data_IF_326970969372
#
_entry.id   IF_326970969372
#
_cell.length_a   1.000
_cell.length_b   1.000
_cell.length_c   1.000
_cell.angle_alpha   90.00
_cell.angle_beta   90.00
_cell.angle_gamma   90.00
#
_symmetry.space_group_name_H-M   'P 1'
#
loop_
_entity.id
_entity.type
_entity.pdbx_description
1 polymer ?
#
# COMPACT_ATOMS: atom_id res chain seq x y z
N UNK A 1 16.74 12.67 2.68
CA UNK A 1 16.57 11.12 1.90
C UNK A 1 18.03 10.80 1.86
N UNK A 2 18.66 11.16 0.96
CA UNK A 2 20.37 10.32 0.43
C UNK A 2 20.89 9.92 2.05
N UNK A 3 20.47 10.73 3.00
CA UNK A 3 21.38 10.15 4.43
C UNK A 3 20.35 8.66 4.88
N UNK A 4 18.89 8.72 4.74
CA UNK A 4 18.43 7.31 5.15
C UNK A 4 18.61 6.27 3.76
N UNK A 5 18.89 6.87 2.81
CA UNK A 5 19.02 5.77 1.88
C UNK A 5 20.19 4.92 1.88
N UNK A 6 21.69 6.06 1.97
CA UNK A 6 23.03 4.96 2.05
C UNK A 6 23.22 4.30 3.64
N UNK A 7 22.23 4.61 4.78
CA UNK A 7 22.13 4.54 6.14
C UNK A 7 21.39 2.71 5.74
N UNK A 8 20.18 2.51 5.46
CA UNK A 8 19.04 1.42 4.87
C UNK A 8 20.14 0.56 4.08
N UNK A 9 20.82 1.30 3.02
CA UNK A 9 21.98 0.30 1.65
C UNK A 9 23.04 -0.41 3.08
N UNK A 10 23.34 -0.14 4.15
CA UNK A 10 23.97 -0.64 4.87
C UNK A 10 23.59 -1.70 5.78
N UNK A 11 22.32 -1.66 6.20
CA UNK A 11 21.53 -2.69 6.41
C UNK A 11 20.76 -3.68 5.61
N UNK A 12 19.99 -3.38 4.87
CA UNK A 12 19.73 -4.17 4.19
C UNK A 12 20.33 -4.63 3.05
N UNK A 13 20.23 -5.70 2.49
CA UNK A 13 20.97 -6.11 1.62
C UNK A 13 20.39 -5.89 -0.40
N UNK A 14 21.23 -5.17 -0.99
CA UNK A 14 20.79 -4.73 -2.69
C UNK A 14 19.55 -5.46 -2.72
N UNK A 15 19.10 -6.91 -2.24
CA UNK A 15 18.20 -7.93 -3.40
C UNK A 15 17.08 -7.94 -2.02
N UNK A 16 17.17 -6.97 -1.16
CA UNK A 16 15.50 -7.31 -0.08
C UNK A 16 14.95 -6.67 -0.27
N UNK A 17 13.65 -7.20 -0.40
CA UNK A 17 11.84 -6.77 -0.79
C UNK A 17 11.74 -6.01 0.10
N UNK A 18 11.18 -4.79 -0.84
CA UNK A 18 10.95 -3.34 0.09
C UNK A 18 8.95 -3.78 -0.15
N UNK A 19 8.62 -3.95 0.97
CA UNK A 19 7.23 -3.74 1.22
C UNK A 19 6.26 -2.46 1.24
N UNK A 20 5.17 -2.47 0.52
CA UNK A 20 4.22 -1.54 0.78
C UNK A 20 3.38 -1.40 2.14
N UNK A 21 3.74 -0.29 2.89
CA UNK A 21 2.75 -0.54 4.25
C UNK A 21 1.75 0.05 4.14
N UNK A 22 1.39 0.36 3.28
CA UNK A 22 -0.45 0.78 2.73
C UNK A 22 -1.37 -0.36 3.02
N UNK A 23 -1.40 -1.43 3.07
CA UNK A 23 -1.97 -2.46 3.73
C UNK A 23 -0.70 -3.65 4.84
N UNK A 24 -1.11 -3.61 6.07
CA UNK A 24 -0.25 -4.64 6.86
C UNK A 24 -1.38 -5.27 7.47
N UNK A 25 -1.17 -6.83 7.74
CA UNK A 25 -2.17 -7.78 8.50
C UNK A 25 -1.18 -8.53 9.62
N UNK A 26 -1.11 -8.16 10.90
CA UNK A 26 -0.62 -8.87 11.92
C UNK A 26 -1.17 -9.30 13.20
N UNK A 27 -0.62 -10.16 13.70
CA UNK A 27 -0.98 -10.82 14.71
C UNK A 27 -0.53 -9.68 15.98
N UNK A 28 -1.39 -9.95 16.73
CA UNK A 28 -1.19 -9.24 18.30
C UNK A 28 -0.59 -10.74 19.37
N UNK A 29 0.85 -10.60 18.97
CA UNK A 29 1.77 -11.32 19.60
C UNK A 29 3.48 -10.59 19.74
N UNK A 30 4.07 -11.70 20.46
CA UNK A 30 5.38 -11.03 20.97
C UNK A 30 6.12 -9.88 20.07
N UNK A 31 6.37 -11.37 18.38
CA UNK A 31 7.17 -10.97 17.57
C UNK A 31 6.38 -9.52 17.10
N UNK A 32 5.37 -9.86 16.56
CA UNK A 32 4.43 -8.44 15.95
C UNK A 32 4.93 -6.76 17.22
N UNK A 33 4.67 -7.33 18.33
CA UNK A 33 5.20 -5.86 19.04
C UNK A 33 6.32 -5.39 18.79
N UNK A 34 7.09 -6.78 19.29
CA UNK A 34 8.46 -6.48 18.76
C UNK A 34 9.01 -6.34 17.30
N UNK A 35 8.25 -5.97 16.41
CA UNK A 35 8.49 -5.55 15.09
C UNK A 35 7.88 -4.31 14.85
N UNK A 36 6.62 -3.75 15.67
CA UNK A 36 6.08 -2.41 15.27
C UNK A 36 6.90 -1.22 16.49
N UNK A 37 8.04 -1.48 17.55
CA UNK A 37 8.65 -0.85 18.24
C UNK A 37 9.66 -0.57 17.53
N UNK A 38 10.00 -1.47 17.08
CA UNK A 38 11.95 -1.55 16.17
C UNK A 38 11.67 -0.44 14.75
N UNK A 39 10.30 -0.67 14.41
CA UNK A 39 9.91 0.27 13.12
C UNK A 39 9.49 1.68 13.65
N UNK A 40 8.96 1.81 14.93
CA UNK A 40 8.91 3.09 15.12
C UNK A 40 10.50 3.66 15.99
N UNK A 41 10.71 2.85 16.54
CA UNK A 41 12.51 3.25 16.54
C UNK A 41 13.07 3.82 15.19
N UNK A 42 12.89 2.87 14.42
CA UNK A 42 13.83 2.98 12.98
C UNK A 42 13.16 4.35 12.24
N UNK A 43 11.80 4.72 12.18
CA UNK A 43 11.30 5.19 11.81
C UNK A 43 11.52 6.79 12.38
N UNK A 44 11.92 7.14 13.58
CA UNK A 44 12.47 7.87 14.21
C UNK A 44 13.52 8.76 14.48
N UNK A 45 14.07 8.02 14.00
CA UNK A 45 15.73 8.42 13.78
C UNK A 45 15.80 9.07 12.62
N UNK A 46 14.61 9.22 11.26
CA UNK A 46 15.07 9.85 10.11
C UNK A 46 13.62 11.06 10.36
N UNK A 47 12.69 10.05 10.54
CA UNK A 47 11.27 10.88 10.09
C UNK A 47 10.78 10.86 8.94
N UNK A 48 11.10 10.31 8.39
CA UNK A 48 10.69 10.70 6.51
C UNK A 48 10.39 9.00 5.88
N UNK A 49 10.77 8.20 5.41
CA UNK A 49 10.58 7.33 4.89
C UNK A 49 9.91 5.93 5.72
N UNK A 50 8.79 5.65 6.15
CA UNK A 50 8.10 4.71 6.63
C UNK A 50 8.44 3.32 6.15
N UNK A 51 8.35 3.49 5.07
CA UNK A 51 8.59 2.15 4.52
C UNK A 51 9.97 1.73 4.29
N UNK A 52 11.09 2.51 4.46
CA UNK A 52 12.86 2.15 4.60
C UNK A 52 12.44 1.77 6.27
N UNK A 53 12.26 2.78 6.97
CA UNK A 53 12.30 1.90 8.40
C UNK A 53 11.49 0.82 8.74
N UNK A 54 10.32 0.59 7.84
CA UNK A 54 9.98 -0.74 8.25
C UNK A 54 10.74 -1.82 7.49
N UNK A 55 11.94 -1.64 6.56
CA UNK A 55 12.49 -2.74 5.70
C UNK A 55 13.62 -2.88 6.79
N UNK A 56 13.99 -2.03 7.55
CA UNK A 56 15.27 -2.44 8.12
C UNK A 56 14.86 -2.75 8.98
N UNK A 57 13.26 -2.72 10.56
CA UNK A 57 13.17 -3.57 11.42
C UNK A 57 12.66 -4.91 11.03
N UNK A 58 12.62 -5.18 9.87
CA UNK A 58 12.34 -6.31 9.50
C UNK A 58 13.69 -7.27 9.42
N UNK A 59 14.73 -6.59 9.08
CA UNK A 59 16.16 -6.76 9.16
C UNK A 59 16.20 -7.39 10.38
N UNK A 60 16.68 -6.59 11.21
CA UNK A 60 16.81 -6.40 12.94
C UNK A 60 16.21 -7.32 13.50
N UNK A 61 14.64 -7.61 13.55
CA UNK A 61 14.14 -8.91 14.27
C UNK A 61 14.09 -9.45 13.23
N UNK A 62 14.81 -9.42 12.27
CA UNK A 62 14.21 -11.48 11.14
C UNK A 62 12.62 -11.50 11.09
N UNK A 63 11.88 -10.80 11.55
CA UNK A 63 10.44 -11.21 11.18
C UNK A 63 10.07 -11.79 10.07
N UNK A 64 9.17 -12.93 9.96
CA UNK A 64 8.97 -13.80 8.97
C UNK A 64 7.77 -13.21 8.14
N UNK A 65 7.71 -12.67 6.95
CA UNK A 65 7.07 -12.01 6.54
C UNK A 65 5.96 -13.08 5.39
N UNK A 66 4.62 -13.00 5.54
CA UNK A 66 4.12 -13.79 4.48
C UNK A 66 3.42 -12.39 3.46
N UNK A 67 3.38 -13.07 2.13
CA UNK A 67 2.89 -12.28 1.28
C UNK A 67 1.31 -12.03 0.77
N UNK A 68 1.04 -10.99 1.30
CA UNK A 68 -0.56 -10.64 0.34
C UNK A 68 -0.60 -10.21 -0.77
N UNK A 69 -1.82 -11.38 -1.67
CA UNK A 69 -1.97 -11.06 -2.90
C UNK A 69 -1.90 -9.79 -2.99
N UNK A 70 -1.36 -9.43 -4.51
CA UNK A 70 -1.41 -7.65 -4.89
C UNK A 70 -2.72 -6.91 -4.72
N UNK A 71 -3.43 -7.85 -5.49
CA UNK A 71 -5.08 -7.57 -5.00
C UNK A 71 -5.57 -6.92 -4.30
N UNK A 72 -5.16 -7.62 -3.19
CA UNK A 72 -5.18 -6.67 -1.69
C UNK A 72 -4.69 -4.94 -1.29
N UNK A 73 -3.80 -4.46 -2.31
CA UNK A 73 -2.82 -3.60 -1.93
C UNK A 73 -2.75 -3.17 -3.42
N UNK A 74 -3.33 -2.89 -4.25
CA UNK A 74 -3.64 -2.84 -5.76
C UNK A 74 -3.22 -1.19 -6.21
N UNK A 75 -1.98 -0.79 -6.76
CA UNK A 75 -1.79 0.51 -6.88
C UNK A 75 -2.70 1.79 -7.94
N UNK A 76 -3.35 2.52 -7.19
CA UNK A 76 -4.09 3.20 -8.34
C UNK A 76 -3.91 3.59 -9.51
N UNK A 77 -2.70 3.99 -9.95
CA UNK A 77 -2.06 4.26 -11.34
C UNK A 77 -1.95 3.06 -11.85
N UNK A 78 -1.85 2.01 -11.77
CA UNK A 78 -2.40 0.84 -12.51
C UNK A 78 -3.78 0.29 -12.77
N UNK A 79 -4.61 1.21 -12.39
CA UNK A 79 -5.88 1.03 -12.17
C UNK A 79 -6.05 2.19 -13.63
N UNK A 80 -5.73 2.88 -13.55
CA UNK A 80 -5.63 4.31 -14.70
C UNK A 80 -5.43 3.83 -16.57
N UNK A 81 -4.48 2.68 -16.37
CA UNK A 81 -4.21 2.29 -17.57
C UNK A 81 -5.73 1.09 -17.99
N UNK A 82 -6.09 0.28 -16.88
CA UNK A 82 -7.46 -0.46 -17.11
C UNK A 82 -8.25 0.04 -17.61
N UNK A 83 -8.77 1.13 -17.09
CA UNK A 83 -9.81 2.36 -17.43
C UNK A 83 -10.12 2.76 -18.02
N UNK A 84 -9.26 2.90 -19.10
CA UNK A 84 -8.05 4.14 -19.78
C UNK A 84 -8.78 5.33 -20.06
N UNK A 85 -7.97 6.26 -18.58
CA UNK A 85 -8.37 7.17 -17.85
C UNK A 85 -7.15 7.76 -17.78
N UNK A 86 -7.23 8.93 -19.17
CA UNK A 86 -5.78 9.93 -19.31
C UNK A 86 -4.11 8.82 -19.72
N UNK A 87 -3.50 9.69 -21.20
CA UNK A 87 -2.50 9.30 -21.13
C UNK A 87 -1.56 9.89 -20.52
N UNK A 88 -0.75 9.26 -19.28
CA UNK A 88 0.34 9.63 -18.75
C UNK A 88 1.24 8.68 -19.34
N UNK A 89 2.24 9.69 -20.03
CA UNK A 89 3.07 8.46 -20.55
C UNK A 89 4.02 7.99 -19.37
N UNK A 90 4.20 8.11 -18.38
CA UNK A 90 5.15 7.53 -17.45
C UNK A 90 3.89 5.86 -17.08
N UNK A 91 2.76 5.65 -17.97
CA UNK A 91 2.09 4.80 -17.56
C UNK A 91 2.51 3.38 -18.51
N UNK A 92 3.05 4.05 -19.39
CA UNK A 92 4.02 2.96 -20.68
C UNK A 92 4.81 2.53 -20.11
N UNK A 93 5.57 2.98 -19.32
CA UNK A 93 6.97 2.48 -18.77
C UNK A 93 6.31 1.16 -17.66
N UNK A 94 5.33 1.52 -16.82
CA UNK A 94 4.92 0.36 -16.05
C UNK A 94 4.35 -0.54 -16.37
N UNK A 95 3.85 -0.87 -17.70
CA UNK A 95 3.11 -1.95 -18.09
C UNK A 95 4.35 -2.47 -18.90
N UNK A 96 5.41 -2.14 -19.14
CA UNK A 96 6.47 -3.16 -19.51
C UNK A 96 7.10 -4.25 -18.30
N UNK A 97 6.76 -3.73 -16.69
CA UNK A 97 7.53 -4.34 -15.83
C UNK A 97 6.86 -5.56 -15.49
N UNK A 98 5.59 -6.19 -15.74
CA UNK A 98 4.36 -7.26 -14.87
C UNK A 98 3.91 -7.74 -16.14
N UNK A 99 4.11 -9.14 -16.77
CA UNK A 99 3.21 -10.02 -17.58
C UNK A 99 2.06 -10.49 -16.70
N UNK A 100 1.51 -10.91 -15.30
CA UNK A 100 0.67 -11.04 -14.24
C UNK A 100 0.00 -10.01 -13.55
N UNK A 101 -0.74 -9.27 -14.54
CA UNK A 101 -1.65 -8.15 -13.66
C UNK A 101 -2.68 -8.79 -13.02
N UNK A 102 -3.34 -8.66 -12.45
CA UNK A 102 -5.11 -9.37 -11.91
C UNK A 102 -6.12 -8.94 -12.72
N UNK A 103 -7.05 -9.50 -12.96
CA UNK A 103 -8.42 -8.67 -13.69
C UNK A 103 -8.55 -7.72 -12.44
N UNK A 104 -9.21 -6.55 -13.37
CA UNK A 104 -10.10 -5.91 -12.45
C UNK A 104 -11.11 -6.24 -11.32
N UNK A 105 -11.42 -7.41 -12.27
CA UNK A 105 -12.30 -8.05 -10.75
C UNK A 105 -12.11 -8.94 -9.92
N UNK A 106 -10.97 -9.15 -9.79
CA UNK A 106 -10.11 -9.94 -8.94
C UNK A 106 -9.54 -9.11 -7.99
N UNK A 107 -9.44 -7.50 -8.23
CA UNK A 107 -8.83 -6.32 -7.44
C UNK A 107 -10.15 -6.37 -6.01
N UNK A 108 -9.71 -5.98 -4.81
CA UNK A 108 -10.11 -6.20 -3.41
C UNK A 108 -10.06 -5.28 -2.47
N UNK A 109 -8.78 -4.55 -2.96
CA UNK A 109 -8.65 -3.37 -2.51
C UNK A 109 -7.40 -1.98 -3.14
N UNK A 110 -8.19 -0.89 -4.07
CA UNK A 110 -7.16 -0.39 -4.72
C UNK A 110 -6.81 0.96 -3.40
N UNK A 111 -5.36 1.23 -3.53
CA UNK A 111 -4.54 1.80 -3.15
C UNK A 111 -4.49 3.04 -3.54
N UNK A 112 -5.19 4.40 -2.62
CA UNK A 112 -4.93 5.74 -3.48
C UNK A 112 -4.05 6.48 -2.00
N UNK A 113 -2.61 6.57 -3.31
CA UNK A 113 -1.43 7.62 -2.26
C UNK A 113 -1.64 8.76 -2.58
N UNK A 114 -1.32 9.72 -1.99
CA UNK A 114 -0.96 11.00 -1.13
C UNK A 114 -0.95 11.94 -2.88
N UNK A 115 0.08 11.10 -3.74
CA UNK A 115 0.96 12.23 -4.57
C UNK A 115 -0.32 12.07 -5.87
N UNK A 116 -1.44 10.86 -6.10
CA UNK A 116 -1.92 10.62 -6.92
C UNK A 116 -3.72 11.94 -6.72
N UNK A 117 -3.93 11.43 -5.06
CA UNK A 117 -5.22 12.46 -5.06
C UNK A 117 -4.88 13.48 -5.11
N UNK A 118 -4.26 14.34 -5.05
CA UNK A 118 -3.71 15.94 -5.27
C UNK A 118 -3.86 16.05 -6.64
N UNK A 119 -3.52 15.07 -7.44
CA UNK A 119 -3.01 16.09 -8.97
C UNK A 119 -4.22 16.11 -9.70
N UNK A 120 -5.50 15.00 -9.93
CA UNK A 120 -6.42 14.54 -10.73
C UNK A 120 -7.75 14.59 -9.93
N UNK A 121 -8.67 14.16 -9.81
CA UNK A 121 -10.13 13.79 -9.85
C UNK A 121 -10.51 12.63 -10.24
N UNK A 122 -8.36 11.92 -10.03
CA UNK A 122 -8.22 10.40 -10.92
C UNK A 122 -9.01 9.92 -9.93
N UNK A 123 -9.19 10.01 -8.24
CA UNK A 123 -9.76 9.27 -7.44
C UNK A 123 -11.30 9.15 -7.55
N UNK A 124 -11.83 10.35 -7.79
CA UNK A 124 -13.39 10.86 -8.22
C UNK A 124 -13.73 9.48 -9.18
N UNK A 125 -13.31 9.63 -10.42
CA UNK A 125 -13.30 9.27 -11.77
C UNK A 125 -13.01 7.44 -11.13
N UNK A 126 -12.25 7.08 -10.61
CA UNK A 126 -12.05 5.91 -10.72
C UNK A 126 -13.01 5.31 -9.52
N UNK A 127 -13.86 6.00 -8.34
CA UNK A 127 -14.49 5.50 -7.34
C UNK A 127 -16.23 5.62 -8.05
N UNK A 128 -16.42 6.36 -9.10
CA UNK A 128 -17.31 6.55 -9.58
C UNK A 128 -17.65 5.23 -10.75
N UNK A 129 -16.83 5.09 -11.16
CA UNK A 129 -16.49 3.71 -12.46
C UNK A 129 -16.66 2.19 -11.48
N UNK A 130 -16.01 2.14 -10.45
CA UNK A 130 -15.29 0.91 -9.75
C UNK A 130 -16.90 0.77 -8.95
N UNK A 131 -17.21 1.70 -8.15
CA UNK A 131 -17.78 1.92 -6.76
C UNK A 131 -18.96 2.83 -6.91
N UNK A 132 -20.16 3.13 -8.15
CA UNK A 132 -20.76 3.78 -8.17
C UNK A 132 -21.98 3.98 -7.11
N UNK A 133 -22.03 3.30 -6.32
CA UNK A 133 -23.00 2.99 -5.09
C UNK A 133 -22.13 2.98 -3.43
N UNK A 134 -20.80 3.42 -3.94
CA UNK A 134 -19.88 3.27 -2.98
C UNK A 134 -20.52 3.99 -1.45
N UNK A 135 -21.05 5.53 -1.80
CA UNK A 135 -22.06 6.17 -0.74
C UNK A 135 -22.98 5.06 -0.15
N UNK A 136 -23.58 4.72 -1.12
CA UNK A 136 -25.13 3.31 -0.43
C UNK A 136 -24.19 2.37 0.31
N UNK A 137 -23.49 1.92 -0.21
CA UNK A 137 -22.75 0.54 0.76
C UNK A 137 -22.34 0.94 1.99
N UNK A 138 -21.60 2.36 1.62
CA UNK A 138 -20.52 2.71 2.87
C UNK A 138 -21.63 2.34 3.76
N UNK A 139 -23.00 4.02 3.38
CA UNK A 139 -23.78 3.77 4.58
C UNK A 139 -24.66 2.93 5.10
N UNK A 140 -24.72 1.64 4.32
CA UNK A 140 -25.29 0.15 4.72
C UNK A 140 -24.43 -0.21 5.63
N UNK A 141 -23.19 -0.39 5.65
CA UNK A 141 -22.35 -1.08 6.58
C UNK A 141 -22.09 -0.27 7.34
N UNK A 142 -22.47 1.17 7.82
CA UNK A 142 -22.11 1.75 8.64
C UNK A 142 -23.21 1.62 9.80
N UNK A 143 -24.53 1.77 9.10
CA UNK A 143 -26.03 1.24 9.90
C UNK A 143 -26.16 -0.15 10.07
N UNK A 144 -25.57 -1.44 9.75
CA UNK A 144 -25.59 -2.73 9.93
C UNK A 144 -24.21 -2.67 11.29
N UNK A 145 -23.22 -1.91 11.27
CA UNK A 145 -22.67 -2.03 12.59
C UNK A 145 -23.20 -1.46 13.48
N UNK A 146 -23.80 -0.08 13.53
CA UNK A 146 -24.36 0.77 14.84
C UNK A 146 -25.73 -0.41 15.42
N UNK A 147 -25.88 -1.85 14.30
CA UNK A 147 -27.16 -2.39 14.99
C UNK A 147 -26.50 -3.60 15.83
N UNK A 148 -25.18 -3.62 15.82
CA UNK A 148 -24.36 -4.81 16.56
C UNK A 148 -24.51 -4.65 17.87
N UNK A 149 -23.88 -2.79 17.96
CA UNK A 149 -23.53 -2.44 19.47
C UNK A 149 -25.10 -1.83 20.19
N UNK A 150 -26.52 -2.69 20.06
CA UNK A 150 -27.47 -2.27 20.74
C UNK A 150 -27.95 -3.47 21.11
#
# INVERSE_FOLDING_TARGET
EQVERTYTSKICAADSVQFNGGLILWRNNYDGNTLFETWHKEWSRFKQQDQLALSRAIQETKTKIAHIPSAYNYPIPFILNILNISQIEEIEQLNKLKPDLPQLRDIQLIHCYQSITLYSNIFKEVAIRLMPDATEKALRCLKSISKVYK
#
